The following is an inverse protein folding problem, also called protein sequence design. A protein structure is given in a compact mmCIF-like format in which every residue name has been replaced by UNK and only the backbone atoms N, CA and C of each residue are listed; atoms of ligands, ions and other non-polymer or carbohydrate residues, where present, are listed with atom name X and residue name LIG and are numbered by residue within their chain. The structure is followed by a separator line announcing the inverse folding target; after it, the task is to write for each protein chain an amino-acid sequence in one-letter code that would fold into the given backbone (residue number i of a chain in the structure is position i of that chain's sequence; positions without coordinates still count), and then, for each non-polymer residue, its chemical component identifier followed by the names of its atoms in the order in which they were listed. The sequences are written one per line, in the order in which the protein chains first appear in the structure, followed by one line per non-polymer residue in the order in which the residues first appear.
data_IF_785275075671
#
_entry.id   IF_785275075671
#
_cell.length_a   1.000
_cell.length_b   1.000
_cell.length_c   1.000
_cell.angle_alpha   90.00
_cell.angle_beta   90.00
_cell.angle_gamma   90.00
#
_symmetry.space_group_name_H-M   'P 1'
#
loop_
_entity.id
_entity.type
_entity.pdbx_description
1 polymer ?
#
# COMPACT_ATOMS: atom_id res chain seq x y z
N UNK A 1 -5.11 24.93 0.76
CA UNK A 1 -4.50 24.04 0.68
C UNK A 1 -4.23 23.12 1.80
N UNK A 2 -4.15 21.63 1.12
CA UNK A 2 -4.52 20.23 1.57
C UNK A 2 -4.87 19.60 0.77
N UNK A 3 -4.66 19.11 -0.39
CA UNK A 3 -5.33 18.08 -1.31
C UNK A 3 -5.41 16.81 -0.92
N UNK A 4 -6.23 16.03 -1.55
CA UNK A 4 -7.22 14.92 -0.82
C UNK A 4 -7.41 15.10 0.70
N UNK A 5 -8.13 15.72 0.89
CA UNK A 5 -8.45 16.03 1.93
C UNK A 5 -7.52 16.17 3.63
N UNK A 6 -6.07 16.26 2.92
CA UNK A 6 -5.37 16.35 4.16
C UNK A 6 -4.31 14.96 4.08
N UNK A 7 -4.71 13.86 3.34
CA UNK A 7 -3.92 12.64 3.69
C UNK A 7 -2.52 12.70 3.55
N UNK A 8 -1.80 13.95 3.07
CA UNK A 8 -0.24 13.74 2.81
C UNK A 8 0.29 13.75 4.17
N UNK A 9 0.42 14.61 4.75
CA UNK A 9 0.81 15.10 6.28
C UNK A 9 0.84 14.19 7.25
N UNK A 10 -0.76 13.05 6.54
CA UNK A 10 -1.21 12.39 7.87
C UNK A 10 -0.34 11.32 8.45
N UNK A 11 -0.06 10.76 6.21
CA UNK A 11 0.67 9.72 6.27
C UNK A 11 2.16 9.78 6.37
N UNK A 12 2.52 11.00 6.52
CA UNK A 12 3.84 11.71 6.27
C UNK A 12 4.11 11.28 7.92
N UNK A 13 3.36 12.04 8.85
CA UNK A 13 3.37 11.71 10.47
C UNK A 13 3.26 10.35 11.00
N UNK A 14 2.58 9.61 10.31
CA UNK A 14 2.93 8.33 11.06
C UNK A 14 3.99 7.62 9.90
N UNK A 15 4.40 7.66 9.43
CA UNK A 15 5.83 7.09 8.71
C UNK A 15 6.67 7.84 10.44
N UNK A 16 7.19 9.08 10.49
CA UNK A 16 7.59 9.56 11.33
C UNK A 16 7.51 9.25 12.69
N UNK A 17 6.45 9.13 13.12
CA UNK A 17 6.00 8.63 14.43
C UNK A 17 6.38 7.06 14.92
N UNK A 18 6.38 6.25 13.63
CA UNK A 18 6.82 4.55 13.61
C UNK A 18 8.16 5.02 14.38
N UNK A 19 9.33 5.68 13.20
CA UNK A 19 10.36 5.06 14.03
C UNK A 19 10.40 5.44 15.33
N UNK A 20 10.42 7.28 15.56
CA UNK A 20 9.93 7.62 17.09
C UNK A 20 9.68 6.16 18.19
N UNK A 21 8.61 5.90 17.94
CA UNK A 21 7.82 4.70 18.72
C UNK A 21 8.60 3.47 18.79
N UNK A 22 9.78 3.51 17.63
CA UNK A 22 10.17 2.06 17.53
C UNK A 22 9.51 0.79 17.24
N UNK A 23 7.93 0.97 16.28
CA UNK A 23 7.05 0.05 15.32
C UNK A 23 7.08 -0.02 14.18
N UNK A 24 6.32 -1.14 13.56
CA UNK A 24 5.67 -0.86 12.38
C UNK A 24 5.26 0.20 11.85
N UNK A 25 5.60 1.23 10.58
CA UNK A 25 4.88 2.04 10.25
C UNK A 25 3.24 1.37 9.44
N UNK A 26 2.34 2.17 9.35
CA UNK A 26 0.94 1.63 8.38
C UNK A 26 1.03 2.47 7.45
N UNK A 27 0.86 1.92 5.88
CA UNK A 27 1.11 -0.32 5.60
C UNK A 27 2.84 0.10 6.21
N UNK A 28 3.12 -1.27 6.62
CA UNK A 28 4.08 -2.10 6.81
C UNK A 28 4.40 -2.84 5.41
N UNK A 29 5.60 -2.82 5.61
CA UNK A 29 6.24 -3.59 4.08
C UNK A 29 5.84 -5.35 3.53
N UNK A 30 4.95 -5.98 4.35
CA UNK A 30 4.10 -6.76 4.28
C UNK A 30 2.85 -6.57 3.54
N UNK A 31 2.57 -5.31 4.24
CA UNK A 31 0.92 -5.03 4.26
C UNK A 31 1.07 -4.01 2.56
N UNK A 32 2.12 -3.23 2.17
CA UNK A 32 2.45 -2.86 1.07
C UNK A 32 2.86 -3.64 0.20
N UNK A 33 3.49 -4.56 0.62
CA UNK A 33 3.17 -5.85 -1.13
C UNK A 33 2.48 -6.74 -1.45
N UNK A 34 1.35 -6.95 -0.24
CA UNK A 34 -0.20 -7.46 -0.57
C UNK A 34 -0.62 -6.51 -1.30
N UNK A 35 -0.81 -5.76 -1.40
CA UNK A 35 -1.42 -4.51 -1.99
C UNK A 35 -1.32 -4.12 -3.14
N UNK A 36 0.02 -3.79 -3.48
CA UNK A 36 0.80 -3.78 -4.51
C UNK A 36 0.68 -5.25 -5.77
N UNK A 37 0.58 -6.16 -4.86
CA UNK A 37 0.56 -7.51 -5.53
C UNK A 37 -0.92 -7.67 -6.38
N UNK A 38 -1.92 -7.37 -5.34
CA UNK A 38 -3.21 -7.40 -6.22
C UNK A 38 -3.32 -6.78 -7.45
N UNK A 39 -2.36 -5.68 -7.39
CA UNK A 39 -2.81 -4.92 -8.94
C UNK A 39 -1.75 -5.99 -9.74
N UNK A 40 -0.86 -6.42 -9.50
CA UNK A 40 0.13 -7.35 -10.37
C UNK A 40 -0.86 -8.69 -10.85
N UNK A 41 -1.48 -9.62 -9.70
CA UNK A 41 -2.23 -10.41 -10.27
C UNK A 41 -3.70 -10.16 -11.03
N UNK A 42 -3.73 -8.94 -10.56
CA UNK A 42 -5.29 -8.07 -11.96
C UNK A 42 -4.80 -8.16 -12.63
N UNK A 43 -3.41 -7.43 -13.09
CA UNK A 43 -2.74 -7.11 -14.73
C UNK A 43 -2.96 -8.66 -15.26
N UNK A 44 -2.09 -9.57 -14.85
CA UNK A 44 -2.05 -10.87 -15.55
C UNK A 44 -3.11 -11.49 -15.47
N UNK A 45 -3.74 -11.48 -14.73
CA UNK A 45 -5.60 -11.63 -15.18
C UNK A 45 -6.05 -11.13 -15.82
N UNK A 46 -5.92 -10.19 -16.34
CA UNK A 46 -6.36 -9.28 -17.34
C UNK A 46 -5.94 -9.96 -18.96
N UNK A 47 -4.40 -10.12 -18.86
CA UNK A 47 -3.63 -10.60 -20.26
C UNK A 47 -4.26 -12.18 -20.27
N UNK A 48 -4.75 -12.95 -19.33
CA UNK A 48 -4.92 -14.16 -19.64
C UNK A 48 -6.50 -14.47 -19.30
N UNK A 49 -7.36 -13.48 -20.31
CA UNK A 49 -8.79 -13.23 -20.30
C UNK A 49 -9.82 -13.45 -18.98
N UNK A 50 -9.15 -12.98 -18.23
CA UNK A 50 -9.88 -12.97 -16.58
C UNK A 50 -9.82 -13.97 -15.62
N UNK A 51 -8.71 -15.13 -16.12
CA UNK A 51 -8.24 -16.09 -15.11
C UNK A 51 -8.14 -15.94 -13.46
N UNK A 52 -8.09 -16.78 -12.79
CA UNK A 52 -7.42 -16.41 -11.44
C UNK A 52 -6.15 -16.66 -11.38
N UNK A 53 -5.66 -15.51 -10.71
CA UNK A 53 -3.76 -15.57 -10.50
C UNK A 53 -3.69 -15.65 -8.94
N UNK A 54 -2.62 -16.34 -8.78
CA UNK A 54 -2.54 -16.92 -7.41
C UNK A 54 -1.41 -15.82 -7.13
N UNK A 55 -1.72 -15.71 -5.42
CA UNK A 55 0.22 -14.78 -4.83
C UNK A 55 0.75 -15.97 -4.19
#
# INVERSE_FOLDING_TARGET
IGGHGGSHPHLANEFVMSLVEDRDPFPNAKQSANWTCVGLCAHESALAGGKIVKL
#
